data_IF_270738635131
#
_entry.id   IF_270738635131
#
_cell.length_a   1.000
_cell.length_b   1.000
_cell.length_c   1.000
_cell.angle_alpha   90.00
_cell.angle_beta   90.00
_cell.angle_gamma   90.00
#
_symmetry.space_group_name_H-M   'P 1'
#
loop_
_entity.id
_entity.type
_entity.pdbx_description
1 polymer ?
#
# COMPACT_ATOMS: atom_id res chain seq x y z
N UNK A 1 -27.82 23.74 6.41
CA UNK A 1 -27.28 22.39 5.29
C UNK A 1 -25.77 22.25 4.58
N UNK A 2 -25.36 23.40 4.33
CA UNK A 2 -23.78 24.06 3.51
C UNK A 2 -22.49 22.70 4.99
N UNK A 3 -22.99 23.55 6.37
CA UNK A 3 -22.44 22.69 7.44
C UNK A 3 -22.44 21.35 7.74
N UNK A 4 -23.23 20.48 7.75
CA UNK A 4 -23.72 19.56 7.79
C UNK A 4 -23.19 18.91 6.74
N UNK A 5 -23.10 19.05 5.92
CA UNK A 5 -22.50 18.19 3.98
C UNK A 5 -20.94 18.67 4.46
N UNK A 6 -20.25 19.39 5.66
CA UNK A 6 -19.04 19.93 5.08
C UNK A 6 -18.25 19.04 6.31
N UNK A 7 -19.54 18.79 7.70
CA UNK A 7 -19.19 17.38 8.71
C UNK A 7 -19.35 16.44 8.22
N UNK A 8 -19.70 16.12 7.48
CA UNK A 8 -19.92 14.69 6.34
C UNK A 8 -19.16 14.13 6.06
N UNK A 9 -19.03 14.75 5.49
CA UNK A 9 -17.59 15.12 4.11
C UNK A 9 -15.99 14.33 5.19
N UNK A 10 -16.31 15.12 5.84
CA UNK A 10 -14.75 15.82 6.89
C UNK A 10 -14.57 14.44 7.71
N UNK A 11 -15.86 13.49 8.19
CA UNK A 11 -15.91 12.38 8.66
C UNK A 11 -15.55 11.11 7.99
N UNK A 12 -16.23 10.87 6.84
CA UNK A 12 -16.27 10.25 5.92
C UNK A 12 -14.40 9.82 5.63
N UNK A 13 -14.16 11.36 5.37
CA UNK A 13 -12.53 11.20 4.77
C UNK A 13 -11.48 10.67 5.97
N UNK A 14 -11.94 11.43 6.90
CA UNK A 14 -11.09 10.64 8.41
C UNK A 14 -11.39 8.69 8.56
N UNK A 15 -12.49 8.58 8.33
CA UNK A 15 -12.43 7.34 8.31
C UNK A 15 -11.81 6.15 7.03
N UNK A 16 -11.67 6.92 5.51
CA UNK A 16 -10.90 6.42 4.72
C UNK A 16 -9.56 5.87 5.14
N UNK A 17 -9.31 7.49 5.46
CA UNK A 17 -7.78 7.40 6.59
C UNK A 17 -7.86 6.38 7.30
N UNK A 18 -8.19 5.97 8.58
CA UNK A 18 -8.15 5.46 9.05
C UNK A 18 -8.12 3.74 8.63
N UNK A 19 -9.22 3.57 7.94
CA UNK A 19 -9.02 2.04 7.07
C UNK A 19 -7.53 2.22 6.65
N UNK A 20 -6.80 3.01 5.91
CA UNK A 20 -5.74 2.50 5.21
C UNK A 20 -4.80 2.48 6.29
N UNK A 21 -4.96 3.12 7.56
CA UNK A 21 -3.73 3.63 8.58
C UNK A 21 -3.84 1.88 9.03
N UNK A 22 -4.81 1.60 9.27
CA UNK A 22 -4.84 0.17 9.66
C UNK A 22 -4.25 -1.49 8.78
N UNK A 23 -4.86 -0.83 7.92
CA UNK A 23 -4.27 -1.62 6.71
C UNK A 23 -2.52 -1.53 6.56
N UNK A 24 -2.06 -0.62 6.40
CA UNK A 24 -0.67 -0.48 6.72
C UNK A 24 -0.32 -1.21 7.80
N UNK A 25 -0.66 -0.53 9.14
CA UNK A 25 0.04 -1.41 10.69
C UNK A 25 -0.15 -3.17 10.34
N UNK A 26 -1.38 -3.21 9.90
CA UNK A 26 -1.91 -4.69 9.91
C UNK A 26 -0.56 -5.56 8.75
N UNK A 27 -0.46 -4.93 7.80
CA UNK A 27 -0.11 -5.99 6.43
C UNK A 27 1.15 -5.26 6.04
N UNK A 28 1.36 -4.21 6.12
CA UNK A 28 2.87 -4.25 5.69
C UNK A 28 3.62 -3.99 7.05
N UNK A 29 3.37 -3.61 8.43
CA UNK A 29 4.08 -3.18 9.58
C UNK A 29 4.00 -4.40 10.16
N UNK A 30 3.12 -5.17 10.34
CA UNK A 30 2.87 -6.53 10.98
C UNK A 30 2.72 -7.31 10.34
N UNK A 31 2.49 -7.39 8.90
CA UNK A 31 2.67 -8.63 8.04
C UNK A 31 1.98 -9.61 8.17
N UNK A 32 0.61 -9.21 8.91
CA UNK A 32 -0.45 -10.65 8.86
C UNK A 32 -1.22 -9.80 7.71
N UNK A 33 -1.00 -11.30 6.93
CA UNK A 33 -1.85 -10.83 5.61
C UNK A 33 -3.12 -11.68 5.95
N UNK A 34 -3.33 -12.45 7.10
CA UNK A 34 -4.71 -12.61 7.09
C UNK A 34 -5.84 -11.70 7.15
N UNK A 35 -5.59 -10.68 7.42
CA UNK A 35 -6.18 -9.09 8.02
C UNK A 35 -6.60 -8.91 6.70
N UNK A 36 -5.73 -8.75 5.46
CA UNK A 36 -6.14 -8.22 4.03
C UNK A 36 -7.78 -8.46 3.98
N UNK A 37 -8.71 -9.50 4.66
CA UNK A 37 -10.29 -9.47 4.12
C UNK A 37 -10.94 -8.43 4.78
N UNK A 38 -10.27 -7.71 6.08
CA UNK A 38 -10.72 -6.45 6.82
C UNK A 38 -10.98 -5.43 5.40
N UNK A 39 -9.52 -5.05 4.93
CA UNK A 39 -9.18 -3.85 4.43
C UNK A 39 -9.93 -3.76 2.82
N UNK A 40 -10.01 -5.13 2.09
CA UNK A 40 -9.67 -5.12 0.62
C UNK A 40 -10.92 -5.52 0.14
N UNK A 41 -11.56 -4.63 -0.52
CA UNK A 41 -12.19 -5.86 -1.53
C UNK A 41 -12.12 -7.30 -2.37
N UNK A 42 -13.25 -8.20 -2.10
CA UNK A 42 -12.71 -9.32 -2.82
C UNK A 42 -12.24 -9.36 -4.04
N UNK A 43 -12.51 -8.43 -5.07
CA UNK A 43 -12.07 -7.82 -6.35
C UNK A 43 -11.86 -6.70 -6.46
N UNK A 44 -10.68 -6.55 -5.75
CA UNK A 44 -9.38 -5.36 -5.51
C UNK A 44 -8.86 -5.24 -6.87
N UNK A 45 -8.35 -4.23 -7.69
CA UNK A 45 -8.15 -3.76 -8.57
C UNK A 45 -6.52 -3.43 -8.24
N UNK A 46 -5.14 -4.15 -8.74
CA UNK A 46 -3.84 -3.71 -8.37
C UNK A 46 -3.91 -2.89 -9.92
N UNK A 47 -3.61 -1.43 -9.82
CA UNK A 47 -3.02 -1.39 -12.00
C UNK A 47 -1.18 -1.11 -11.23
N UNK A 48 -0.71 -1.44 -10.03
CA UNK A 48 0.69 -1.42 -10.36
C UNK A 48 0.95 -3.09 -10.71
N UNK A 49 2.10 -2.56 -11.85
CA UNK A 49 2.86 -4.20 -12.10
C UNK A 49 3.00 -5.31 -11.32
N UNK A 50 3.32 -6.37 -11.56
CA UNK A 50 3.41 -7.57 -10.98
C UNK A 50 2.55 -8.27 -10.22
N UNK A 51 1.52 -7.79 -9.44
CA UNK A 51 1.05 -8.40 -8.76
C UNK A 51 -0.64 -8.72 -9.39
N UNK A 52 -1.79 -9.71 -9.17
CA UNK A 52 -2.26 -10.00 -9.93
C UNK A 52 -3.71 -9.39 -8.85
N UNK A 53 -4.80 -9.20 -9.78
CA UNK A 53 -5.92 -8.34 -9.57
C UNK A 53 -6.40 -9.54 -8.57
N UNK A 54 -7.69 -9.24 -7.79
CA UNK A 54 -8.11 -9.60 -6.64
C UNK A 54 -7.40 -9.37 -5.47
N UNK A 55 -8.00 -9.97 -3.90
CA UNK A 55 -7.57 -9.63 -2.58
C UNK A 55 -6.63 -10.70 -2.64
N UNK A 56 -6.72 -12.15 -3.26
CA UNK A 56 -6.12 -13.27 -3.41
C UNK A 56 -4.91 -13.06 -4.14
N UNK A 57 -4.64 -12.38 -5.21
CA UNK A 57 -3.54 -12.22 -5.88
C UNK A 57 -2.59 -11.68 -4.78
N UNK A 58 -2.95 -10.51 -3.99
CA UNK A 58 -2.04 -9.25 -3.10
C UNK A 58 -1.93 -10.58 -1.88
N UNK A 59 -2.46 -11.11 -1.41
CA UNK A 59 -2.06 -12.48 -0.74
C UNK A 59 -1.01 -12.85 -0.72
N UNK A 60 -1.39 -13.58 -2.11
CA UNK A 60 -0.52 -14.35 -2.35
C UNK A 60 0.85 -14.15 -2.74
N UNK A 61 1.22 -13.32 -3.43
CA UNK A 61 2.27 -11.75 -3.65
C UNK A 61 3.01 -11.43 -2.17
N UNK A 62 2.17 -10.74 -1.70
CA UNK A 62 3.24 -9.91 -0.45
C UNK A 62 3.00 -11.39 0.59
N UNK A 63 2.34 -12.79 1.06
CA UNK A 63 2.37 -13.80 1.63
C UNK A 63 4.02 -14.23 0.74
N UNK A 64 3.93 -14.23 -0.31
CA UNK A 64 5.37 -15.21 -1.14
C UNK A 64 6.98 -13.81 -1.08
N UNK A 65 6.38 -12.51 -1.02
CA UNK A 65 7.23 -11.60 -0.91
C UNK A 65 8.06 -11.64 0.73
N UNK A 66 7.48 -11.93 1.62
CA UNK A 66 7.52 -12.17 3.34
C UNK A 66 8.00 -12.75 3.51
N UNK A 67 8.06 -14.55 2.78
CA UNK A 67 9.02 -15.62 2.68
C UNK A 67 10.52 -15.63 2.22
N UNK A 68 10.67 -14.52 0.88
CA UNK A 68 11.47 -14.29 0.44
C UNK A 68 12.93 -13.50 1.34
N UNK A 69 11.84 -12.57 1.86
CA UNK A 69 12.17 -11.12 2.56
C UNK A 69 11.33 -11.35 4.01
N UNK A 70 12.23 -12.03 4.54
CA UNK A 70 12.03 -11.72 6.28
C UNK A 70 11.88 -11.03 7.23
N UNK A 71 12.22 -10.04 6.47
CA UNK A 71 13.30 -8.97 7.13
C UNK A 71 12.53 -7.26 6.29
N UNK A 72 11.72 -6.90 6.78
CA UNK A 72 11.33 -5.86 6.46
C UNK A 72 10.50 -5.27 7.08
N UNK A 73 9.54 -3.88 6.73
CA UNK A 73 8.51 -3.23 7.31
C UNK A 73 8.27 -1.57 6.36
N UNK A 74 7.09 -0.96 6.80
CA UNK A 74 7.29 0.18 5.84
C UNK A 74 6.70 0.94 7.38
N UNK A 75 6.53 2.74 7.06
CA UNK A 75 6.15 3.59 7.88
C UNK A 75 5.65 4.62 7.12
N UNK A 76 4.73 5.22 7.60
CA UNK A 76 3.67 5.87 6.68
C UNK A 76 4.27 7.78 7.34
N UNK A 77 4.94 8.45 6.77
CA UNK A 77 5.30 9.53 6.57
C UNK A 77 3.94 10.70 6.22
N UNK A 78 2.97 10.77 5.56
CA UNK A 78 2.26 11.20 5.03
C UNK A 78 0.79 10.84 4.29
N UNK A 79 -0.45 10.92 5.24
CA UNK A 79 -1.42 10.35 4.74
C UNK A 79 -2.59 11.32 4.91
N UNK A 80 -3.43 11.71 3.25
CA UNK A 80 -4.43 12.65 3.11
C UNK A 80 -5.24 11.59 2.37
N UNK A 81 -6.59 11.95 2.48
CA UNK A 81 -8.00 11.75 1.53
C UNK A 81 -8.69 13.10 1.35
N UNK A 82 -9.40 12.62 -0.09
CA UNK A 82 -9.98 13.47 -0.83
C UNK A 82 -10.78 12.24 -1.45
N UNK A 83 -12.14 12.78 -1.04
CA UNK A 83 -13.10 12.55 -1.86
C UNK A 83 -13.33 10.73 -1.17
N UNK A 84 -13.22 9.68 -1.97
CA UNK A 84 -13.18 8.46 -1.57
C UNK A 84 -11.73 7.46 -2.24
N UNK A 85 -10.71 8.74 -2.32
CA UNK A 85 -9.21 8.38 -2.58
C UNK A 85 -8.58 8.65 -1.47
N UNK A 86 -7.27 7.43 -1.03
CA UNK A 86 -6.52 7.90 0.25
C UNK A 86 -5.01 8.13 -0.56
N UNK A 87 -4.18 9.06 0.00
CA UNK A 87 -3.33 9.40 -0.63
C UNK A 87 -1.91 8.54 0.60
N UNK A 88 -1.20 8.10 0.40
CA UNK A 88 -0.06 7.88 1.40
C UNK A 88 1.04 7.76 0.68
N UNK A 89 2.56 8.55 1.29
CA UNK A 89 3.29 8.81 1.13
C UNK A 89 4.44 7.42 2.12
N UNK A 90 5.07 6.35 2.16
CA UNK A 90 5.39 5.76 2.99
C UNK A 90 7.05 5.13 2.81
N UNK A 91 7.38 5.34 3.97
CA UNK A 91 8.60 4.87 3.94
C UNK A 91 8.58 2.91 3.87
N UNK A 92 9.69 2.31 3.02
CA UNK A 92 9.67 0.68 3.56
C UNK A 92 10.68 0.21 3.19
N UNK A 93 11.22 -0.69 3.85
CA UNK A 93 12.63 -1.29 3.62
C UNK A 93 12.77 -2.53 3.96
N UNK A 94 13.75 -3.46 3.31
CA UNK A 94 14.20 -5.01 3.58
C UNK A 94 15.26 -5.32 3.48
N UNK A 95 15.74 -6.10 3.90
CA UNK A 95 17.03 -6.73 3.74
C UNK A 95 16.86 -8.33 3.54
N UNK A 96 17.89 -8.29 2.58
CA UNK A 96 18.15 -9.51 2.27
C UNK A 96 19.64 -9.93 1.90
N UNK A 97 19.87 -11.48 2.48
CA UNK A 97 21.42 -11.58 2.38
C UNK A 97 22.74 -9.80 2.69
N UNK A 98 22.44 -9.80 3.77
CA UNK A 98 23.41 -8.30 4.65
C UNK A 98 23.38 -6.99 3.78
N UNK A 99 22.69 -7.05 2.59
CA UNK A 99 22.18 -5.61 2.33
C UNK A 99 20.70 -5.52 2.42
N UNK A 100 20.28 -4.19 2.59
CA UNK A 100 19.05 -3.26 3.08
C UNK A 100 18.84 -2.35 1.87
N UNK A 101 17.98 -3.00 1.45
CA UNK A 101 16.86 -1.75 0.12
C UNK A 101 15.72 -1.04 1.43
N UNK A 102 16.08 0.15 0.77
CA UNK A 102 15.28 1.63 1.29
C UNK A 102 14.68 1.75 0.06
N UNK A 103 13.12 2.04 -0.19
CA UNK A 103 12.10 2.97 -0.74
C UNK A 103 11.39 3.80 -0.31
N UNK A 104 10.83 4.70 -1.39
CA UNK A 104 9.50 5.15 -1.08
C UNK A 104 8.46 4.80 -2.12
N UNK A 105 7.05 4.62 -1.28
CA UNK A 105 5.65 4.67 -2.18
C UNK A 105 5.19 5.81 -2.22
N UNK A 106 4.56 6.37 -3.01
CA UNK A 106 3.64 7.08 -3.35
C UNK A 106 1.91 5.94 -3.44
N UNK A 107 1.66 5.81 -2.73
CA UNK A 107 0.32 4.75 -3.19
C UNK A 107 -1.25 5.63 -3.03
N UNK A 108 -1.87 5.23 -4.07
CA UNK A 108 -3.06 5.85 -4.06
C UNK A 108 -4.10 4.33 -4.06
N UNK A 109 -5.31 4.92 -3.43
CA UNK A 109 -6.35 3.87 -2.67
C UNK A 109 -7.79 4.53 -2.99
N UNK A 110 -8.79 3.90 -3.57
CA UNK A 110 -9.86 4.23 -3.83
C UNK A 110 -10.62 3.47 -3.14
N UNK A 111 -11.54 3.79 -2.29
CA UNK A 111 -12.47 3.15 -1.36
C UNK A 111 -13.77 3.55 -1.71
N UNK A 112 -14.43 1.97 -1.92
CA UNK A 112 -15.97 1.89 -2.04
C UNK A 112 -16.38 0.46 -1.26
N UNK A 113 -17.77 0.85 -0.27
CA UNK A 113 -18.19 0.14 1.02
C UNK A 113 -16.90 -0.02 1.47
N UNK A 114 -16.38 1.23 2.45
CA UNK A 114 -15.66 0.70 3.17
C UNK A 114 -14.76 -0.91 2.81
N UNK A 115 -13.98 -0.77 1.76
CA UNK A 115 -13.15 -1.06 1.50
C UNK A 115 -12.24 -0.37 0.46
N UNK A 116 -10.69 -1.07 0.06
CA UNK A 116 -10.02 -0.59 -0.21
C UNK A 116 -10.10 -1.75 -1.84
N UNK A 117 -10.40 -0.46 -2.96
CA UNK A 117 -11.28 -1.29 -4.13
C UNK A 117 -10.17 -1.38 -5.49
N UNK A 118 -9.38 -0.38 -5.30
CA UNK A 118 -8.55 -0.01 -6.13
C UNK A 118 -7.76 0.62 -5.74
N UNK A 119 -6.04 0.27 -6.09
CA UNK A 119 -4.79 0.41 -6.16
C UNK A 119 -4.10 1.30 -7.67
N UNK A 120 -3.05 2.47 -6.78
CA UNK A 120 -2.10 2.47 -7.96
C UNK A 120 -0.83 2.90 -6.86
N UNK A 121 0.26 2.58 -7.66
CA UNK A 121 1.62 3.00 -7.18
C UNK A 121 2.44 3.20 -7.81
N UNK A 122 3.44 4.42 -7.09
CA UNK A 122 5.11 4.45 -7.67
C UNK A 122 5.89 4.18 -6.78
N UNK A 123 6.94 3.94 -7.10
CA UNK A 123 8.41 3.37 -6.10
C UNK A 123 9.06 3.94 -6.48
N UNK A 124 10.49 4.65 -5.75
CA UNK A 124 11.33 5.29 -5.64
C UNK A 124 12.20 5.11 -4.80
N UNK A 125 13.53 4.12 -5.39
CA UNK A 125 14.50 3.65 -4.61
C UNK A 125 15.61 4.74 -3.89
N UNK A 126 15.80 4.63 -2.85
CA UNK A 126 16.73 5.45 -1.66
C UNK A 126 18.01 5.41 -1.53
N UNK A 127 19.03 4.58 -1.99
CA UNK A 127 20.07 4.38 -1.90
C UNK A 127 20.63 3.47 -3.74
N UNK A 128 21.83 3.41 -3.47
CA UNK A 128 22.99 3.28 -5.14
C UNK A 128 21.73 1.59 -5.05
N UNK A 129 22.17 0.34 -4.25
CA UNK A 129 21.52 -0.49 -4.80
C UNK A 129 19.71 -0.79 -5.03
N UNK A 130 19.35 0.03 -4.71
CA UNK A 130 17.66 0.24 -3.96
C UNK A 130 17.13 0.78 -5.75
N UNK A 131 18.20 2.15 -5.86
CA UNK A 131 17.86 2.75 -7.00
C UNK A 131 17.93 1.91 -8.17
N UNK A 132 19.11 1.07 -8.43
CA UNK A 132 19.49 0.37 -9.44
C UNK A 132 18.10 -0.93 -9.43
N UNK A 133 17.93 -1.39 -8.60
CA UNK A 133 17.09 -2.61 -8.57
C UNK A 133 15.71 -2.09 -9.10
N UNK A 134 15.38 -1.06 -8.74
CA UNK A 134 13.36 -0.68 -9.39
C UNK A 134 14.03 -0.01 -10.45
N UNK A 135 15.34 0.29 -11.05
CA UNK A 135 15.02 0.95 -12.37
C UNK A 135 15.33 -0.36 -13.29
N UNK A 136 15.80 -1.25 -13.20
CA UNK A 136 15.82 -2.36 -13.60
C UNK A 136 14.60 -3.33 -14.09
N UNK A 137 13.61 -3.13 -12.26
CA UNK A 137 12.53 -3.29 -12.33
C UNK A 137 11.25 -2.88 -13.11
N UNK A 138 11.77 -1.74 -13.26
CA UNK A 138 10.75 -0.22 -14.73
C UNK A 138 11.55 -0.78 -16.01
N UNK A 139 12.14 -1.07 -16.39
CA UNK A 139 12.52 -1.40 -17.68
C UNK A 139 12.28 -2.59 -18.23
N UNK A 140 12.43 -3.21 -17.35
CA UNK A 140 12.21 -4.74 -17.88
C UNK A 140 11.39 -5.73 -17.42
N UNK A 141 10.51 -5.31 -16.47
CA UNK A 141 9.07 -5.98 -15.99
C UNK A 141 9.73 -7.33 -15.16
N UNK A 142 10.59 -6.62 -14.21
CA UNK A 142 10.93 -8.52 -13.19
C UNK A 142 10.04 -7.95 -12.22
#
# INVERSE_FOLDING_TARGET
MKELTTSRVSKFMKENIALVQDFYTDVFINRDFSRCKEYMDENYINNSNFVNNGRDGFIEYFSNYSKKFPNGSASIEKILSSDDHVFVYANHWTKLLGITLKYKAIDIYEIKNNKIKEHWDSVEGLNGISIFIFMVKRVFGL
#
